data_IF_889562161531
#
_entry.id   IF_889562161531
#
_cell.length_a   1.000
_cell.length_b   1.000
_cell.length_c   1.000
_cell.angle_alpha   90.00
_cell.angle_beta   90.00
_cell.angle_gamma   90.00
#
_symmetry.space_group_name_H-M   'P 1'
#
loop_
_entity.id
_entity.type
_entity.pdbx_description
1 polymer ?
#
# COMPACT_ATOMS: atom_id res chain seq x y z
N UNK A 1 3.33 -9.87 -18.28
CA UNK A 1 2.35 -10.10 -17.75
C UNK A 1 3.66 -9.63 -16.29
N UNK A 2 3.30 -8.50 -15.74
CA UNK A 2 4.09 -7.98 -14.59
C UNK A 2 3.01 -8.84 -13.51
N UNK A 3 4.12 -9.56 -12.96
CA UNK A 3 2.90 -10.08 -11.26
C UNK A 3 3.93 -9.77 -10.25
N UNK A 4 3.19 -9.18 -9.16
CA UNK A 4 4.16 -9.10 -7.86
C UNK A 4 4.74 -10.41 -7.82
N UNK A 5 5.90 -10.01 -7.03
CA UNK A 5 6.47 -11.12 -6.73
C UNK A 5 6.61 -10.83 -4.74
N UNK A 6 6.59 -9.91 -4.63
CA UNK A 6 6.89 -9.20 -3.09
C UNK A 6 6.53 -7.92 -2.84
N UNK A 7 5.74 -8.26 -1.80
CA UNK A 7 4.76 -7.05 -1.24
C UNK A 7 5.65 -6.55 0.10
N UNK A 8 6.01 -5.04 0.72
CA UNK A 8 7.33 -4.83 1.55
C UNK A 8 5.61 -3.50 2.62
N UNK A 9 5.04 -3.81 3.60
CA UNK A 9 4.22 -2.89 4.18
C UNK A 9 5.19 -2.54 5.54
N UNK A 10 5.06 -0.81 5.90
CA UNK A 10 6.36 -0.39 6.72
C UNK A 10 5.18 0.56 7.39
N UNK A 11 5.65 0.95 8.78
CA UNK A 11 4.62 1.80 9.48
C UNK A 11 3.36 1.41 10.94
N UNK A 12 3.97 0.71 10.77
CA UNK A 12 2.95 -0.66 11.77
C UNK A 12 1.86 -1.46 11.38
N UNK A 13 2.11 -1.84 10.35
CA UNK A 13 0.86 -2.23 9.28
C UNK A 13 0.29 -3.40 10.08
N UNK A 14 -1.00 -3.52 9.60
CA UNK A 14 -2.03 -4.19 10.36
C UNK A 14 -2.91 -4.59 9.39
N UNK A 15 -2.82 -6.36 9.53
CA UNK A 15 -3.30 -7.10 8.38
C UNK A 15 -4.41 -7.44 9.07
N UNK A 16 -6.01 -7.63 8.42
CA UNK A 16 -6.99 -8.51 9.26
C UNK A 16 -7.52 -9.42 7.78
N UNK A 17 -8.50 -10.47 8.14
CA UNK A 17 -9.23 -11.12 7.61
C UNK A 17 -10.13 -11.57 8.17
N UNK A 18 -11.34 -11.44 7.75
CA UNK A 18 -12.60 -11.67 8.36
C UNK A 18 -13.06 -13.67 8.32
N UNK A 19 -13.03 -13.92 9.79
CA UNK A 19 -13.27 -15.42 9.74
C UNK A 19 -14.96 -15.48 10.21
N UNK A 20 -15.89 -15.11 11.11
CA UNK A 20 -17.13 -15.02 10.82
C UNK A 20 -18.05 -13.44 9.92
N UNK A 21 -18.63 -13.16 9.51
CA UNK A 21 -19.09 -12.29 9.11
C UNK A 21 -19.35 -11.08 10.29
N UNK A 22 -18.83 -10.17 9.88
CA UNK A 22 -19.63 -8.94 10.89
C UNK A 22 -19.03 -8.88 12.88
N UNK A 23 -18.23 -10.41 12.95
CA UNK A 23 -18.43 -10.72 14.04
C UNK A 23 -16.79 -11.21 14.54
N UNK A 24 -15.61 -11.59 13.52
CA UNK A 24 -14.87 -12.10 14.29
C UNK A 24 -13.82 -11.84 12.90
N UNK A 25 -12.72 -11.25 13.41
CA UNK A 25 -11.48 -10.70 12.72
C UNK A 25 -10.69 -10.96 12.75
N UNK A 26 -9.43 -12.13 12.88
CA UNK A 26 -8.17 -12.23 12.89
C UNK A 26 -7.22 -11.44 12.30
N UNK A 27 -6.53 -11.00 12.74
CA UNK A 27 -5.37 -9.94 13.33
C UNK A 27 -3.85 -10.00 13.01
N UNK A 28 -3.18 -9.40 12.90
CA UNK A 28 -1.76 -9.71 12.81
C UNK A 28 -1.10 -8.17 12.69
N UNK A 29 -0.24 -7.70 13.80
CA UNK A 29 0.58 -6.63 13.56
C UNK A 29 2.12 -6.60 14.10
N UNK A 30 2.81 -6.17 13.14
CA UNK A 30 3.90 -5.75 13.44
C UNK A 30 4.70 -4.88 12.87
N UNK A 31 6.28 -4.34 13.19
CA UNK A 31 6.66 -3.06 12.51
C UNK A 31 6.62 -2.82 11.09
N UNK A 32 7.25 -4.18 10.23
CA UNK A 32 7.01 -4.20 8.57
C UNK A 32 6.75 -5.93 8.74
N UNK A 33 5.99 -6.01 7.57
CA UNK A 33 5.63 -6.97 6.58
C UNK A 33 6.07 -7.21 5.87
N UNK A 34 6.43 -8.50 4.95
CA UNK A 34 6.96 -8.87 3.68
C UNK A 34 5.81 -10.18 3.35
N UNK A 35 5.37 -9.76 2.59
CA UNK A 35 4.46 -10.33 1.79
C UNK A 35 4.69 -11.25 0.48
N UNK A 36 5.24 -12.39 0.07
CA UNK A 36 5.73 -13.17 -1.15
C UNK A 36 5.06 -13.73 -1.60
N UNK A 37 4.96 -13.97 -3.11
CA UNK A 37 3.76 -14.26 -3.99
C UNK A 37 4.79 -15.21 -5.06
N UNK A 38 3.77 -15.60 -6.08
CA UNK A 38 4.47 -16.84 -6.18
C UNK A 38 3.25 -17.25 -8.00
N UNK A 39 3.43 -16.67 -8.96
CA UNK A 39 2.31 -16.64 -9.97
C UNK A 39 1.28 -16.10 -9.71
N UNK A 40 1.12 -14.94 -8.51
CA UNK A 40 -0.11 -13.85 -8.18
C UNK A 40 -0.89 -14.16 -7.14
N UNK A 41 -0.01 -15.26 -6.07
CA UNK A 41 -0.43 -16.42 -5.17
C UNK A 41 0.35 -16.08 -3.40
N UNK A 42 -0.19 -15.16 -2.71
CA UNK A 42 1.00 -15.50 -1.92
C UNK A 42 0.91 -16.99 -1.08
N UNK A 43 2.46 -16.63 -0.96
CA UNK A 43 2.48 -18.43 0.20
C UNK A 43 3.37 -18.30 0.95
N UNK A 44 4.10 -16.84 1.30
CA UNK A 44 4.88 -16.47 2.45
C UNK A 44 4.37 -15.35 2.91
N UNK A 45 4.75 -14.93 4.44
CA UNK A 45 4.30 -13.91 4.89
C UNK A 45 5.08 -13.76 6.21
N UNK A 46 6.20 -12.56 6.37
CA UNK A 46 6.90 -12.22 7.38
C UNK A 46 6.28 -11.15 7.93
N UNK A 47 6.02 -11.14 9.44
CA UNK A 47 6.45 -9.86 9.96
C UNK A 47 7.18 -10.04 11.41
N UNK A 48 8.11 -8.99 10.80
CA UNK A 48 9.02 -8.24 11.85
C UNK A 48 9.15 -7.26 12.57
N UNK A 49 9.06 -7.71 14.15
CA UNK A 49 9.26 -6.53 14.99
C UNK A 49 8.06 -6.31 15.68
N UNK A 50 8.19 -6.43 16.93
CA UNK A 50 7.01 -6.84 17.87
C UNK A 50 5.74 -7.33 16.65
N UNK A 51 5.23 -8.60 16.59
CA UNK A 51 5.04 -9.48 16.15
C UNK A 51 3.33 -9.33 16.90
N UNK A 52 2.82 -9.25 16.69
CA UNK A 52 1.13 -9.67 17.76
C UNK A 52 0.02 -10.49 16.51
N UNK A 53 -0.57 -11.10 16.83
CA UNK A 53 -1.33 -12.02 16.62
C UNK A 53 -2.94 -12.24 17.08
N UNK A 54 -4.21 -12.00 16.62
CA UNK A 54 -5.60 -12.28 17.42
C UNK A 54 -5.67 -13.18 16.51
N UNK A 55 -6.04 -13.86 16.83
CA UNK A 55 -6.57 -15.72 15.46
C UNK A 55 -7.68 -16.12 16.77
N UNK A 56 -8.81 -16.09 15.91
CA UNK A 56 -9.92 -16.97 16.23
C UNK A 56 -10.58 -18.70 15.79
N UNK A 57 -9.88 -19.54 16.64
CA UNK A 57 -9.92 -21.18 16.32
C UNK A 57 -11.22 -21.44 15.50
N UNK A 58 -10.63 -22.17 14.79
CA UNK A 58 -12.43 -22.46 14.68
C UNK A 58 -12.15 -24.16 15.06
N UNK A 59 -13.37 -24.79 14.91
CA UNK A 59 -13.55 -26.34 15.54
C UNK A 59 -14.31 -26.78 14.27
N UNK A 60 -15.13 -27.96 14.44
CA UNK A 60 -15.83 -28.61 13.61
C UNK A 60 -15.75 -28.84 12.33
N UNK A 61 -16.68 -29.32 11.25
CA UNK A 61 -16.66 -29.74 10.08
C UNK A 61 -16.75 -29.09 9.45
N UNK A 62 -16.57 -29.27 7.79
CA UNK A 62 -16.90 -28.22 6.13
C UNK A 62 -18.32 -27.83 6.82
N UNK A 63 -19.27 -28.42 7.25
CA UNK A 63 -20.95 -28.10 7.45
C UNK A 63 -21.46 -27.40 8.80
N UNK A 64 -20.54 -27.85 10.01
CA UNK A 64 -20.75 -26.91 11.27
C UNK A 64 -19.64 -26.67 11.87
N UNK A 65 -18.86 -25.33 11.24
CA UNK A 65 -17.53 -24.54 11.72
C UNK A 65 -18.30 -23.91 12.46
N UNK A 66 -17.70 -23.61 13.67
CA UNK A 66 -17.81 -22.62 14.78
C UNK A 66 -16.65 -22.02 15.20
N UNK A 67 -16.90 -20.98 15.86
CA UNK A 67 -15.71 -20.53 16.90
C UNK A 67 -15.74 -20.72 18.05
N UNK A 68 -13.89 -21.64 18.15
CA UNK A 68 -14.31 -22.07 19.79
C UNK A 68 -13.55 -21.26 21.06
N UNK A 69 -12.45 -20.70 19.98
CA UNK A 69 -11.32 -19.97 20.75
C UNK A 69 -10.97 -19.01 20.92
N UNK A 70 -10.27 -18.27 21.27
CA UNK A 70 -9.01 -17.05 20.99
C UNK A 70 -8.08 -16.83 21.61
N UNK A 71 -7.12 -16.59 20.31
CA UNK A 71 -5.68 -16.55 20.30
C UNK A 71 -5.55 -15.38 20.61
N UNK A 72 -4.42 -15.15 21.91
CA UNK A 72 -3.69 -13.53 21.94
C UNK A 72 -1.83 -14.03 21.97
N UNK A 73 -1.23 -13.58 20.60
CA UNK A 73 0.16 -14.04 20.81
C UNK A 73 0.94 -12.97 20.42
N UNK A 74 1.99 -12.56 21.48
CA UNK A 74 3.09 -11.88 21.09
C UNK A 74 4.58 -12.71 20.73
N UNK A 75 5.43 -11.82 20.03
CA UNK A 75 6.89 -12.52 19.69
C UNK A 75 7.27 -11.25 18.99
N UNK A 76 8.90 -11.76 19.20
CA UNK A 76 9.75 -10.48 18.08
C UNK A 76 9.04 -10.75 16.52
N UNK A 77 9.22 -12.03 16.24
CA UNK A 77 8.34 -12.18 14.34
C UNK A 77 7.79 -13.43 14.37
N UNK A 78 6.84 -13.32 13.26
CA UNK A 78 6.28 -14.48 12.80
C UNK A 78 6.36 -14.34 11.27
N UNK A 79 6.82 -15.83 10.67
CA UNK A 79 5.94 -16.10 9.58
C UNK A 79 5.13 -17.33 9.03
N UNK A 80 3.55 -16.65 8.50
CA UNK A 80 2.78 -17.31 7.89
C UNK A 80 3.05 -18.07 6.71
N UNK A 81 3.21 -19.49 6.34
CA UNK A 81 2.61 -19.94 5.74
C UNK A 81 1.97 -20.20 4.74
N UNK A 82 1.48 -20.48 3.69
CA UNK A 82 0.04 -20.36 2.79
C UNK A 82 0.18 -21.34 1.72
N UNK A 83 -0.96 -22.31 1.50
CA UNK A 83 -1.03 -23.38 0.58
C UNK A 83 -2.25 -23.36 -0.13
N UNK A 84 -2.61 -22.90 -0.80
CA UNK A 84 -3.72 -22.86 -2.02
C UNK A 84 -4.32 -21.73 -0.99
N UNK A 85 -4.15 -20.43 -0.99
CA UNK A 85 -4.51 -19.38 -0.41
C UNK A 85 -5.09 -19.47 0.93
N UNK A 86 -4.84 -20.81 1.37
CA UNK A 86 -5.38 -21.03 2.88
C UNK A 86 -4.03 -20.83 3.97
N UNK A 87 -4.41 -20.77 5.03
CA UNK A 87 -3.36 -20.81 6.01
C UNK A 87 -2.88 -21.99 6.60
N UNK A 88 -1.67 -22.55 6.11
CA UNK A 88 -0.95 -23.57 6.47
C UNK A 88 -0.52 -24.07 7.76
N UNK A 89 0.48 -22.87 8.18
CA UNK A 89 1.54 -22.95 9.20
C UNK A 89 1.96 -21.46 9.97
N UNK A 90 2.02 -20.83 11.29
CA UNK A 90 2.14 -19.89 11.74
C UNK A 90 3.36 -20.51 12.67
N UNK A 91 4.72 -19.83 11.96
CA UNK A 91 5.80 -19.69 13.11
C UNK A 91 5.82 -18.38 13.77
N UNK A 92 5.99 -18.53 15.18
CA UNK A 92 6.38 -17.46 16.37
C UNK A 92 8.06 -17.70 16.46
N UNK A 93 8.74 -16.36 16.41
CA UNK A 93 9.96 -16.39 16.75
C UNK A 93 10.17 -15.28 17.84
N UNK A 94 11.44 -15.58 18.40
CA UNK A 94 11.65 -14.55 19.52
C UNK A 94 11.04 -14.43 20.57
N UNK A 95 11.01 -15.67 21.72
CA UNK A 95 10.46 -16.04 23.08
C UNK A 95 8.60 -15.72 22.59
N UNK A 96 8.37 -16.15 21.87
CA UNK A 96 6.76 -15.97 21.88
C UNK A 96 6.32 -16.39 23.07
N UNK A 97 5.53 -15.21 23.81
CA UNK A 97 4.32 -15.48 25.00
C UNK A 97 2.77 -15.39 24.05
N UNK A 98 2.04 -16.57 24.82
CA UNK A 98 0.99 -16.66 24.24
C UNK A 98 -0.39 -17.04 25.02
N UNK A 99 -1.81 -16.42 25.02
CA UNK A 99 -2.86 -16.89 25.69
C UNK A 99 -3.98 -17.52 24.95
N UNK A 100 -4.76 -18.62 25.16
CA UNK A 100 -5.91 -19.51 24.45
C UNK A 100 -6.92 -18.98 25.95
N UNK A 101 -7.49 -18.29 25.48
CA UNK A 101 -9.47 -18.21 25.81
C UNK A 101 -10.25 -19.29 25.11
N UNK A 102 -11.02 -19.87 26.10
CA UNK A 102 -12.04 -20.22 25.41
C UNK A 102 -13.02 -19.46 25.04
N UNK A 103 -13.61 -19.19 23.89
CA UNK A 103 -14.77 -17.95 23.96
C UNK A 103 -16.22 -17.40 24.88
N UNK A 104 -16.03 -18.68 25.74
CA UNK A 104 -16.97 -18.31 26.73
C UNK A 104 -16.38 -17.73 28.13
N UNK A 105 -14.60 -17.59 28.10
CA UNK A 105 -14.30 -17.02 28.75
C UNK A 105 -13.16 -16.00 28.69
N UNK A 106 -13.67 -15.33 28.12
CA UNK A 106 -13.06 -14.27 27.56
C UNK A 106 -13.42 -13.38 27.84
N UNK A 107 -12.03 -12.37 29.38
CA UNK A 107 -12.26 -11.25 30.38
C UNK A 107 -12.50 -10.46 29.81
N UNK A 108 -13.76 -9.54 30.00
CA UNK A 108 -13.98 -8.28 29.45
C UNK A 108 -13.18 -7.04 29.38
N UNK A 109 -11.87 -7.34 30.14
CA UNK A 109 -10.66 -6.27 30.15
C UNK A 109 -9.82 -6.74 28.34
N UNK A 110 -10.24 -7.61 27.86
CA UNK A 110 -9.28 -8.57 26.64
C UNK A 110 -10.28 -8.02 25.48
N UNK A 111 -10.03 -7.15 24.86
CA UNK A 111 -10.34 -5.93 23.23
C UNK A 111 -10.21 -7.78 22.51
N UNK A 112 -11.38 -7.59 21.47
CA UNK A 112 -11.55 -8.85 20.16
C UNK A 112 -10.37 -8.00 19.50
N UNK A 113 -9.98 -6.80 19.49
CA UNK A 113 -9.85 -5.91 18.25
C UNK A 113 -8.35 -5.47 18.39
N UNK A 114 -7.60 -5.38 17.54
CA UNK A 114 -6.47 -4.18 17.89
C UNK A 114 -6.29 -2.94 17.67
N UNK A 115 -5.96 -2.22 18.55
CA UNK A 115 -5.28 -1.07 17.90
C UNK A 115 -5.25 -0.68 17.07
N UNK A 116 -6.07 0.70 16.40
CA UNK A 116 -5.69 0.61 14.72
C UNK A 116 -7.13 -0.03 13.68
N UNK A 117 -7.76 -1.18 14.58
CA UNK A 117 -8.52 -1.88 13.80
C UNK A 117 -9.61 -1.05 13.18
N UNK A 118 -9.37 -1.43 11.87
CA UNK A 118 -11.06 -0.69 11.02
C UNK A 118 -11.47 -1.75 9.79
N UNK A 119 -12.32 -1.68 9.75
CA UNK A 119 -13.13 -2.77 8.92
C UNK A 119 -13.88 -1.86 7.88
N UNK A 120 -13.46 -1.83 6.73
CA UNK A 120 -14.29 -1.07 6.04
C UNK A 120 -14.78 -1.71 4.69
N UNK A 121 -14.87 -2.87 4.64
CA UNK A 121 -15.76 -3.98 3.65
C UNK A 121 -16.40 -2.85 2.65
N UNK A 122 -17.29 -2.36 3.34
CA UNK A 122 -18.67 -1.66 2.66
C UNK A 122 -17.94 -0.40 1.78
N UNK A 123 -16.57 0.08 2.12
CA UNK A 123 -16.29 0.91 1.19
C UNK A 123 -15.44 0.22 0.03
N UNK A 124 -15.40 -1.09 -0.41
CA UNK A 124 -14.59 -1.54 -1.36
C UNK A 124 -15.09 -0.75 -2.63
N UNK A 125 -14.48 0.24 -3.20
CA UNK A 125 -15.34 0.10 -4.69
C UNK A 125 -15.53 -0.74 -5.68
N UNK A 126 -16.57 -0.65 -6.39
CA UNK A 126 -17.22 -1.64 -6.84
C UNK A 126 -16.57 -1.35 -8.62
N UNK A 127 -16.13 -2.65 -9.39
CA UNK A 127 -14.87 -2.01 -10.72
C UNK A 127 -15.82 -0.78 -11.60
N UNK A 128 -16.86 -0.53 -11.12
CA UNK A 128 -18.20 0.42 -12.08
C UNK A 128 -17.53 1.85 -11.61
N UNK A 129 -17.28 1.57 -10.19
CA UNK A 129 -16.46 3.16 -9.22
C UNK A 129 -15.60 3.67 -9.83
N UNK A 130 -14.31 2.88 -10.33
CA UNK A 130 -13.15 3.20 -10.98
C UNK A 130 -13.17 3.54 -12.35
N UNK A 131 -14.30 3.44 -13.14
CA UNK A 131 -14.73 3.78 -14.33
C UNK A 131 -15.98 5.19 -14.44
N UNK A 132 -16.34 5.33 -12.97
CA UNK A 132 -17.58 6.71 -12.83
C UNK A 132 -16.60 7.62 -12.43
N UNK A 133 -16.32 8.54 -13.28
CA UNK A 133 -15.39 10.16 -13.06
C UNK A 133 -16.06 10.95 -12.96
N UNK A 134 -17.35 10.71 -12.32
CA UNK A 134 -18.57 11.84 -11.95
C UNK A 134 -18.63 12.27 -10.35
N UNK A 135 -17.61 11.13 -10.01
CA UNK A 135 -18.21 11.14 -8.36
C UNK A 135 -17.23 11.93 -7.56
N UNK A 136 -15.97 12.23 -8.38
CA UNK A 136 -14.75 13.62 -7.53
C UNK A 136 -14.32 14.27 -8.62
N UNK A 137 -14.77 15.63 -9.06
CA UNK A 137 -14.02 16.33 -10.21
C UNK A 137 -12.40 16.30 -9.44
N UNK A 138 -11.54 15.91 -11.02
CA UNK A 138 -10.17 16.30 -10.35
C UNK A 138 -9.87 17.30 -9.64
N UNK A 139 -8.67 17.16 -9.03
CA UNK A 139 -8.43 18.42 -8.28
C UNK A 139 -7.26 19.24 -8.80
N UNK A 140 -7.24 18.30 -10.43
CA UNK A 140 -6.39 19.47 -11.09
C UNK A 140 -6.80 20.60 -11.69
N UNK A 141 -8.16 20.36 -12.14
CA UNK A 141 -8.74 21.44 -12.70
C UNK A 141 -9.11 22.83 -11.52
N UNK A 142 -9.06 22.48 -10.65
CA UNK A 142 -9.37 23.11 -8.93
C UNK A 142 -7.57 23.82 -9.40
N UNK A 143 -6.39 22.96 -8.71
CA UNK A 143 -5.19 23.94 -9.13
C UNK A 143 -4.83 24.48 -10.28
N UNK A 144 -5.17 24.03 -11.49
CA UNK A 144 -4.90 25.39 -12.61
C UNK A 144 -5.78 26.12 -12.66
N UNK A 145 -7.01 26.40 -11.72
CA UNK A 145 -7.80 27.39 -11.64
C UNK A 145 -6.70 28.37 -10.52
N UNK A 146 -6.22 27.94 -9.52
CA UNK A 146 -5.75 28.94 -8.91
C UNK A 146 -4.58 29.46 -8.96
N UNK A 147 -4.47 30.28 -9.07
CA UNK A 147 -3.23 32.26 -8.87
C UNK A 147 -1.96 31.16 -8.80
N UNK A 148 -0.78 31.35 -9.12
CA UNK A 148 0.19 30.61 -9.44
C UNK A 148 0.74 31.62 -8.43
N UNK A 149 1.65 31.15 -7.20
CA UNK A 149 1.73 32.12 -6.00
C UNK A 149 3.09 32.51 -7.22
N UNK A 150 3.10 34.07 -7.09
CA UNK A 150 4.16 34.66 -7.68
C UNK A 150 5.84 34.98 -6.73
N UNK A 151 6.43 35.04 -7.13
CA UNK A 151 7.69 34.61 -5.98
C UNK A 151 9.18 36.16 -6.62
N UNK A 152 9.62 36.64 -5.81
CA UNK A 152 10.55 37.52 -6.62
C UNK A 152 11.66 36.97 -7.56
N UNK A 153 12.24 36.04 -7.28
CA UNK A 153 12.84 35.50 -7.91
C UNK A 153 12.03 34.44 -9.57
N UNK A 154 11.19 34.37 -9.31
CA UNK A 154 10.30 33.80 -10.06
C UNK A 154 10.12 34.98 -11.11
N UNK A 155 9.30 36.13 -10.85
CA UNK A 155 9.86 37.52 -11.83
C UNK A 155 11.22 37.84 -12.34
N UNK A 156 12.01 37.85 -11.67
CA UNK A 156 13.40 38.22 -11.88
C UNK A 156 14.08 37.40 -12.88
N UNK A 157 13.40 36.17 -13.09
CA UNK A 157 13.53 34.81 -14.07
C UNK A 157 12.34 35.01 -15.52
N UNK A 158 11.82 35.46 -15.54
CA UNK A 158 10.63 35.94 -16.54
C UNK A 158 11.26 36.92 -17.38
N UNK A 159 11.28 38.14 -16.49
CA UNK A 159 12.25 39.44 -17.00
C UNK A 159 13.44 39.18 -17.59
N UNK A 160 14.01 38.48 -17.32
CA UNK A 160 15.24 37.74 -18.39
C UNK A 160 15.15 36.79 -19.47
N UNK A 161 14.37 36.17 -19.11
CA UNK A 161 13.77 35.37 -20.64
C UNK A 161 13.02 36.36 -21.83
N UNK A 162 12.28 37.23 -20.95
CA UNK A 162 11.85 38.23 -21.97
C UNK A 162 12.68 39.40 -22.23
N UNK A 163 13.37 39.78 -21.97
CA UNK A 163 15.01 40.01 -22.50
C UNK A 163 15.60 39.73 -23.51
N UNK A 164 15.89 38.27 -22.97
CA UNK A 164 16.82 37.34 -23.84
C UNK A 164 15.71 37.05 -24.92
N UNK A 165 14.67 36.98 -25.20
CA UNK A 165 14.03 36.26 -25.70
C UNK A 165 13.69 37.53 -26.79
N UNK A 166 13.82 39.05 -26.18
CA UNK A 166 14.42 40.41 -27.17
C UNK A 166 15.22 40.33 -28.35
N UNK A 167 15.94 40.03 -27.47
CA UNK A 167 17.93 39.79 -28.12
C UNK A 167 17.74 38.61 -29.23
N UNK A 168 16.63 38.01 -29.27
CA UNK A 168 17.28 36.89 -29.97
C UNK A 168 17.48 35.52 -29.34
N UNK A 169 17.80 35.63 -28.41
CA UNK A 169 18.85 34.13 -27.58
C UNK A 169 17.97 33.15 -27.25
N UNK A 170 16.71 32.92 -27.57
CA UNK A 170 15.26 32.34 -26.76
C UNK A 170 14.29 31.70 -28.09
N UNK A 171 14.41 32.14 -29.26
CA UNK A 171 13.58 32.14 -30.17
C UNK A 171 13.53 30.42 -30.35
N UNK A 172 12.49 29.74 -29.63
CA UNK A 172 12.47 28.37 -29.62
C UNK A 172 11.14 28.29 -31.22
N UNK A 173 10.81 29.30 -31.39
CA UNK A 173 9.67 29.20 -32.89
C UNK A 173 10.79 28.75 -34.32
N UNK A 174 12.00 29.29 -34.37
CA UNK A 174 12.67 28.69 -34.98
C UNK A 174 13.57 27.56 -34.83
N UNK A 175 12.98 26.60 -35.49
CA UNK A 175 13.04 25.19 -35.19
C UNK A 175 14.43 25.09 -36.26
N UNK A 176 14.65 25.97 -37.13
CA UNK A 176 15.55 25.89 -38.01
C UNK A 176 17.04 25.53 -37.65
N UNK A 177 17.60 24.30 -38.47
CA UNK A 177 19.07 24.08 -37.90
C UNK A 177 19.97 25.14 -38.46
N UNK A 178 21.04 25.84 -38.07
CA UNK A 178 21.55 27.33 -38.40
C UNK A 178 22.62 26.29 -39.92
N UNK A 179 22.26 27.13 -40.86
CA UNK A 179 23.36 26.11 -42.07
C UNK A 179 25.34 25.75 -41.55
N UNK A 180 25.54 26.54 -40.53
CA UNK A 180 26.57 25.99 -39.56
C UNK A 180 26.66 24.93 -38.92
N UNK A 181 25.53 24.58 -38.38
CA UNK A 181 25.36 23.77 -37.39
C UNK A 181 25.18 22.52 -38.51
N UNK A 182 24.27 22.84 -39.39
CA UNK A 182 24.35 21.75 -40.32
C UNK A 182 25.62 20.87 -40.92
N UNK A 183 26.06 21.77 -41.54
CA UNK A 183 27.78 21.81 -41.22
C UNK A 183 28.09 20.85 -40.85
N UNK A 184 28.30 21.10 -39.48
CA UNK A 184 28.96 20.71 -38.61
C UNK A 184 28.39 19.53 -38.32
N UNK A 185 27.07 18.72 -37.77
CA UNK A 185 26.91 17.42 -38.12
C UNK A 185 27.09 16.76 -39.51
N UNK A 186 27.27 17.56 -40.44
CA UNK A 186 27.69 16.59 -41.70
C UNK A 186 29.29 15.94 -41.67
N UNK A 187 29.74 17.40 -40.78
CA UNK A 187 31.61 16.83 -40.88
C UNK A 187 31.61 15.41 -39.58
N UNK A 188 30.86 15.55 -38.85
CA UNK A 188 30.78 14.08 -37.51
C UNK A 188 30.21 12.82 -38.24
N UNK A 189 29.62 12.93 -39.35
CA UNK A 189 28.74 11.54 -40.05
C UNK A 189 29.99 10.79 -40.99
N UNK A 190 30.99 11.36 -41.42
CA UNK A 190 32.10 10.42 -42.41
C UNK A 190 33.49 10.38 -41.68
#
# INVERSE_FOLDING_TARGET
NQTIDKAVYTGEPLMCSEEEPERYYNQVKGKVMEAYFRKGEIYKMDVNGNGQTYYFMEDGDSTDRYVNGFLVAECADITFHFIDKQLDQIVYKGKPSYTIYPMDKIPETQSLVMKGFRWEAGRRPAKQDVFDRSVKPSQRERYESMPKPSYPITEAIDEARKRLSSEGWNDRTDRRITPEAEEFVRSLGN
#
